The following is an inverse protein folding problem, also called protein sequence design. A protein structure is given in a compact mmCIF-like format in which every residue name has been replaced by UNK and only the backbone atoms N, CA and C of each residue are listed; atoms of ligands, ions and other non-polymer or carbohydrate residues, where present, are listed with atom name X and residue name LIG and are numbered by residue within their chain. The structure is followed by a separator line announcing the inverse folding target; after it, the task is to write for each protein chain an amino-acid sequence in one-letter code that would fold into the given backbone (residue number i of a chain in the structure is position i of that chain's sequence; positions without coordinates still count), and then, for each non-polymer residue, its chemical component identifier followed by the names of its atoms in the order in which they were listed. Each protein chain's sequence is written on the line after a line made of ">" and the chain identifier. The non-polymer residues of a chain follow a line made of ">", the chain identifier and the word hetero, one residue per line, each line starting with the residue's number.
data_IF_472639494640
#
_entry.id   IF_472639494640
#
_cell.length_a   1.000
_cell.length_b   1.000
_cell.length_c   1.000
_cell.angle_alpha   90.00
_cell.angle_beta   90.00
_cell.angle_gamma   90.00
#
_symmetry.space_group_name_H-M   'P 1'
#
loop_
_entity.id
_entity.type
_entity.pdbx_description
1 polymer ?
#
# COMPACT_ATOMS: atom_id res chain seq x y z
N UNK A 1 7.62 -7.52 -2.10
CA UNK A 1 8.75 -7.67 -1.64
C UNK A 1 8.90 -6.56 -0.01
N UNK A 2 9.02 -7.64 1.46
CA UNK A 2 8.76 -6.96 2.56
C UNK A 2 9.80 -5.67 3.03
N UNK A 3 9.88 -5.01 3.38
CA UNK A 3 10.77 -3.89 3.52
C UNK A 3 11.20 -3.03 2.01
N UNK A 4 10.19 -2.97 1.68
CA UNK A 4 10.00 -2.29 0.05
C UNK A 4 9.79 -1.03 0.36
N UNK A 5 10.70 -0.15 -0.14
CA UNK A 5 10.75 1.68 -0.18
C UNK A 5 10.80 1.95 -1.28
N UNK A 6 10.47 3.77 -1.13
CA UNK A 6 11.08 4.21 -2.73
C UNK A 6 12.40 4.32 -3.24
N UNK A 7 13.12 4.08 -1.99
CA UNK A 7 14.93 3.96 -1.95
C UNK A 7 14.89 2.83 -3.41
N UNK A 8 14.62 1.47 -2.84
CA UNK A 8 14.20 0.12 -3.46
C UNK A 8 13.60 -0.12 -4.33
N UNK A 9 12.96 0.34 -4.78
CA UNK A 9 11.62 -0.05 -5.53
C UNK A 9 11.95 0.31 -7.34
N UNK A 10 12.85 1.19 -7.13
CA UNK A 10 13.68 1.06 -8.97
C UNK A 10 14.23 -0.67 -9.00
N UNK A 11 14.72 -1.21 -7.97
CA UNK A 11 15.76 -2.48 -8.20
C UNK A 11 14.50 -3.53 -8.51
N UNK A 12 13.68 -3.44 -7.35
CA UNK A 12 12.58 -5.00 -7.55
C UNK A 12 11.69 -4.58 -8.66
N UNK A 13 11.32 -3.12 -9.67
CA UNK A 13 10.96 -2.76 -10.67
C UNK A 13 11.44 -3.63 -11.98
N UNK A 14 12.81 -3.44 -11.69
CA UNK A 14 13.42 -4.23 -12.99
C UNK A 14 13.13 -5.94 -13.09
N UNK A 15 12.42 -6.25 -11.85
CA UNK A 15 12.19 -7.90 -11.86
C UNK A 15 10.59 -8.08 -12.57
N UNK A 16 10.06 -6.57 -13.27
CA UNK A 16 9.10 -7.43 -13.69
C UNK A 16 9.85 -7.34 -15.28
N UNK A 17 8.57 -8.20 -15.61
CA UNK A 17 8.97 -9.54 -16.95
C UNK A 17 7.87 -8.63 -18.06
N UNK A 18 8.27 -7.62 -18.72
CA UNK A 18 7.21 -6.85 -19.79
C UNK A 18 8.09 -6.76 -21.16
N UNK A 19 7.63 -7.02 -22.31
CA UNK A 19 8.32 -6.72 -23.90
C UNK A 19 7.28 -5.70 -23.97
N UNK A 20 8.21 -4.48 -24.38
CA UNK A 20 7.37 -3.15 -24.45
C UNK A 20 6.63 -3.43 -26.23
N UNK A 21 7.09 -4.27 -27.30
CA UNK A 21 6.66 -4.32 -28.59
C UNK A 21 6.06 -5.34 -28.22
N UNK A 22 6.01 -6.70 -27.56
CA UNK A 22 5.41 -8.08 -27.83
C UNK A 22 4.09 -8.40 -26.91
N UNK A 23 4.33 -7.48 -25.88
CA UNK A 23 3.50 -7.75 -24.87
C UNK A 23 2.30 -6.92 -24.67
N UNK A 24 0.98 -7.33 -24.20
CA UNK A 24 -0.06 -6.39 -23.83
C UNK A 24 0.10 -5.85 -23.00
N UNK A 25 -0.41 -4.20 -23.17
CA UNK A 25 -0.85 -3.22 -21.75
C UNK A 25 -0.92 -3.08 -20.71
N UNK A 26 -0.52 -3.00 -19.46
CA UNK A 26 -0.94 -3.29 -18.05
C UNK A 26 -1.07 -1.98 -17.71
N UNK A 27 -2.17 -2.16 -16.02
CA UNK A 27 -2.27 -1.73 -15.06
C UNK A 27 -1.77 -1.94 -14.05
N UNK A 28 -0.58 -1.24 -14.04
CA UNK A 28 0.56 -1.12 -12.87
C UNK A 28 -0.15 -0.15 -11.44
N UNK A 29 -0.40 -0.58 -10.32
CA UNK A 29 -0.80 0.01 -9.12
C UNK A 29 1.47 0.27 -8.38
N UNK A 30 1.42 1.32 -8.38
CA UNK A 30 2.81 1.54 -7.65
C UNK A 30 2.08 2.24 -6.22
N UNK A 31 2.62 1.24 -5.68
CA UNK A 31 1.99 1.52 -4.03
C UNK A 31 3.48 1.14 -2.76
N UNK A 32 3.57 2.22 -2.47
CA UNK A 32 4.49 2.19 -1.49
C UNK A 32 3.98 2.66 0.29
N UNK A 33 3.25 2.09 0.66
CA UNK A 33 2.41 2.77 1.56
C UNK A 33 3.11 3.07 3.15
N UNK A 34 4.12 2.61 3.33
CA UNK A 34 4.79 2.76 4.82
C UNK A 34 6.09 2.76 4.81
N UNK A 35 6.91 1.98 4.16
CA UNK A 35 8.63 1.96 4.34
C UNK A 35 9.43 3.10 4.47
N UNK A 36 8.78 4.17 3.85
CA UNK A 36 9.31 5.40 3.90
C UNK A 36 9.47 6.30 4.87
N UNK A 37 8.21 5.77 6.04
CA UNK A 37 7.92 6.48 7.72
C UNK A 37 8.48 5.57 8.19
N UNK A 38 7.59 4.43 8.09
CA UNK A 38 7.88 3.33 8.67
C UNK A 38 9.78 2.53 9.13
N UNK A 39 10.28 2.44 10.22
CA UNK A 39 11.90 2.26 10.48
C UNK A 39 11.16 1.13 12.41
N UNK A 40 12.41 0.53 12.25
CA UNK A 40 12.88 0.08 14.04
C UNK A 40 14.13 0.83 14.46
N UNK A 41 14.52 1.93 13.92
CA UNK A 41 15.52 2.68 14.70
C UNK A 41 15.41 3.82 15.65
N UNK A 42 15.42 3.99 17.01
CA UNK A 42 15.96 4.53 18.18
C UNK A 42 15.66 6.21 17.43
N UNK A 43 16.03 6.79 16.47
CA UNK A 43 15.80 8.35 16.00
C UNK A 43 14.90 7.67 14.62
N UNK A 44 13.51 7.15 15.09
CA UNK A 44 13.05 6.93 14.16
C UNK A 44 12.44 8.18 12.67
N UNK A 45 12.37 9.30 13.41
CA UNK A 45 12.83 10.65 12.39
C UNK A 45 13.38 10.92 11.49
N UNK A 46 14.50 11.29 12.06
CA UNK A 46 16.14 11.07 11.12
C UNK A 46 16.33 10.02 10.23
N UNK A 47 15.34 8.68 10.47
CA UNK A 47 15.36 7.61 9.09
C UNK A 47 14.33 7.89 8.12
N UNK A 48 13.41 8.85 8.18
CA UNK A 48 12.11 8.44 7.43
C UNK A 48 12.61 9.29 6.21
N UNK A 49 12.37 8.95 4.81
CA UNK A 49 12.22 9.84 3.64
C UNK A 49 11.61 11.08 3.75
N UNK A 50 12.48 11.97 3.19
CA UNK A 50 11.75 13.56 2.76
C UNK A 50 11.59 13.77 1.65
N UNK A 51 10.81 15.07 1.86
CA UNK A 51 9.47 15.21 0.49
C UNK A 51 10.69 15.02 -0.76
N UNK A 52 11.66 16.06 -0.88
CA UNK A 52 12.61 15.80 -1.84
C UNK A 52 12.59 14.58 -2.78
N UNK A 53 13.36 13.76 -1.53
CA UNK A 53 13.68 12.20 -1.75
C UNK A 53 12.50 11.50 -2.27
N UNK A 54 11.51 11.50 -2.27
CA UNK A 54 10.39 10.38 -2.40
C UNK A 54 9.75 11.57 -3.53
N UNK A 55 9.50 12.26 -3.76
CA UNK A 55 9.60 13.31 -5.31
C UNK A 55 10.48 13.06 -6.80
N UNK A 56 12.17 12.76 -6.48
CA UNK A 56 12.66 12.30 -7.24
C UNK A 56 12.47 10.98 -7.54
N UNK A 57 12.62 10.11 -6.36
CA UNK A 57 12.82 8.55 -6.48
C UNK A 57 11.38 8.06 -7.20
N UNK A 58 9.91 8.61 -6.82
CA UNK A 58 8.73 8.56 -7.37
C UNK A 58 8.82 8.94 -9.59
N UNK A 59 9.48 10.17 -9.73
CA UNK A 59 10.00 10.90 -11.01
C UNK A 59 10.90 9.23 -11.82
N UNK A 60 11.53 8.82 -11.17
CA UNK A 60 12.59 8.35 -11.74
C UNK A 60 12.15 6.57 -11.73
N UNK A 61 11.39 6.28 -10.63
CA UNK A 61 10.66 5.32 -10.74
C UNK A 61 9.71 5.25 -12.27
N UNK A 62 8.96 6.40 -12.23
CA UNK A 62 7.75 6.36 -13.45
C UNK A 62 8.75 6.66 -14.97
N UNK A 63 10.19 7.22 -14.70
CA UNK A 63 10.83 7.25 -16.04
C UNK A 63 11.05 5.58 -16.10
N UNK A 64 11.72 5.02 -15.73
CA UNK A 64 11.73 3.61 -15.38
C UNK A 64 10.49 2.81 -16.27
N UNK A 65 9.14 2.71 -15.79
CA UNK A 65 8.32 2.29 -15.93
C UNK A 65 7.78 2.94 -17.68
N UNK A 66 8.31 3.77 -17.97
CA UNK A 66 8.16 3.96 -19.50
C UNK A 66 9.12 3.68 -20.41
N UNK A 67 10.22 3.11 -19.69
CA UNK A 67 10.93 2.39 -20.66
C UNK A 67 10.95 0.64 -20.71
N UNK A 68 9.81 0.55 -20.01
CA UNK A 68 9.27 -1.23 -19.69
C UNK A 68 7.93 -1.41 -20.48
N UNK A 69 7.07 -0.97 -20.22
CA UNK A 69 5.33 -0.81 -20.18
C UNK A 69 5.52 -0.67 -21.58
N UNK A 70 4.21 -1.40 -22.22
CA UNK A 70 4.22 -0.90 -23.55
C UNK A 70 3.03 -0.15 -23.62
N UNK A 71 2.97 0.58 -25.05
CA UNK A 71 2.06 1.62 -25.26
C UNK A 71 0.75 1.22 -24.79
N UNK A 72 0.24 2.68 -24.20
CA UNK A 72 -1.56 2.20 -23.53
C UNK A 72 -1.14 1.45 -22.28
N UNK A 73 -0.36 1.32 -21.53
CA UNK A 73 -0.47 0.78 -20.35
C UNK A 73 -1.29 1.74 -19.22
N UNK A 74 -1.26 1.70 -18.31
CA UNK A 74 -1.67 3.00 -16.71
C UNK A 74 -1.02 2.59 -15.58
N UNK A 75 -0.43 3.66 -15.30
CA UNK A 75 0.30 3.67 -13.86
C UNK A 75 -1.05 4.29 -12.78
N UNK A 76 -1.53 4.01 -11.95
CA UNK A 76 -1.86 3.96 -10.39
C UNK A 76 -0.98 4.49 -9.48
N UNK A 77 -0.67 5.71 -8.95
CA UNK A 77 0.56 5.76 -7.86
C UNK A 77 -0.74 6.25 -6.86
N UNK A 78 -0.16 5.33 -5.49
CA UNK A 78 -0.71 5.52 -4.18
C UNK A 78 -0.30 6.00 -2.69
N UNK A 79 -0.94 7.17 -2.70
CA UNK A 79 -0.21 7.79 -1.58
C UNK A 79 -0.08 6.86 -0.09
N UNK A 80 1.08 7.41 0.74
CA UNK A 80 1.09 6.58 1.92
C UNK A 80 -0.24 6.39 3.11
N UNK A 81 0.07 5.47 3.86
CA UNK A 81 -0.92 4.72 4.80
C UNK A 81 -1.34 5.65 5.74
N UNK A 82 -2.36 6.41 6.25
CA UNK A 82 -2.26 6.53 7.91
C UNK A 82 -2.19 5.72 8.97
N UNK A 83 -1.05 5.33 9.27
CA UNK A 83 -0.74 4.09 10.21
C UNK A 83 -1.28 4.82 11.91
N UNK A 84 -1.36 6.18 12.08
CA UNK A 84 -2.22 6.36 13.63
C UNK A 84 -3.12 5.45 14.32
N UNK A 85 -4.07 4.98 13.30
CA UNK A 85 -5.50 4.20 13.50
C UNK A 85 -4.60 2.71 13.95
N UNK A 86 -3.58 2.44 13.71
CA UNK A 86 -3.32 1.06 14.32
C UNK A 86 -3.01 1.26 15.73
N UNK A 87 -2.09 2.22 16.40
CA UNK A 87 -2.21 1.93 18.16
C UNK A 87 -3.60 1.77 18.71
N UNK A 88 -4.56 2.82 18.18
CA UNK A 88 -5.71 3.39 18.47
C UNK A 88 -6.37 2.49 18.35
N UNK A 89 -6.42 1.41 17.44
CA UNK A 89 -8.02 -0.19 16.80
C UNK A 89 -6.97 -1.13 17.59
N UNK A 90 -5.73 -1.09 18.57
CA UNK A 90 -5.26 -2.54 18.99
C UNK A 90 -4.47 -2.15 20.39
N UNK A 91 -4.04 -1.03 20.61
CA UNK A 91 -3.54 -1.02 21.91
C UNK A 91 -3.60 -1.62 23.29
N UNK A 92 -4.76 -1.56 23.49
CA UNK A 92 -5.66 -2.41 24.82
C UNK A 92 -6.38 -4.04 24.11
N UNK A 93 -6.17 -4.22 22.95
CA UNK A 93 -6.67 -5.68 22.69
C UNK A 93 -5.51 -6.59 23.00
N UNK A 94 -5.61 -8.04 23.79
CA UNK A 94 -4.93 -8.86 23.72
C UNK A 94 -4.12 -9.34 22.22
N UNK A 95 -2.74 -9.91 22.48
CA UNK A 95 -2.11 -10.13 21.31
C UNK A 95 -2.47 -11.87 21.53
N UNK A 96 -2.65 -12.74 20.17
CA UNK A 96 -2.43 -14.14 20.42
C UNK A 96 -1.74 -14.55 21.15
N UNK A 97 -0.27 -14.07 21.63
CA UNK A 97 0.49 -14.40 22.67
C UNK A 97 -0.41 -14.03 23.82
N UNK A 98 -0.69 -13.54 24.11
CA UNK A 98 -1.36 -13.38 25.84
C UNK A 98 -2.85 -14.22 26.10
N UNK A 99 -3.40 -15.32 25.04
CA UNK A 99 -4.38 -15.43 24.91
C UNK A 99 -4.92 -16.58 25.78
N UNK A 100 -3.26 -17.12 25.96
CA UNK A 100 -3.34 -18.24 27.27
C UNK A 100 -2.38 -17.67 27.83
N UNK A 101 -2.61 -17.56 29.55
CA UNK A 101 -2.16 -17.07 30.59
C UNK A 101 -2.79 -15.80 30.91
N UNK A 102 -1.33 -14.97 31.29
CA UNK A 102 -1.38 -13.63 31.72
C UNK A 102 -1.67 -12.85 30.33
N UNK A 103 -2.45 -11.68 30.17
CA UNK A 103 -2.30 -11.03 29.33
C UNK A 103 -1.71 -9.98 28.43
N UNK A 104 -0.98 -10.40 27.58
CA UNK A 104 -0.42 -9.36 26.88
C UNK A 104 -0.99 -8.70 25.77
N UNK A 105 -1.45 -7.40 25.71
CA UNK A 105 -2.05 -6.72 25.02
C UNK A 105 -0.90 -6.31 24.16
N UNK A 106 -1.16 -5.39 22.78
CA UNK A 106 -0.02 -4.95 21.94
C UNK A 106 0.63 -4.14 22.29
N UNK A 107 -0.02 -2.78 23.39
CA UNK A 107 1.37 -2.09 23.41
C UNK A 107 2.42 -2.36 24.14
N UNK A 108 1.99 -3.85 24.71
CA UNK A 108 2.92 -4.44 25.33
C UNK A 108 4.25 -5.16 24.15
N UNK A 109 3.81 -5.66 23.26
CA UNK A 109 4.46 -6.41 22.12
C UNK A 109 5.27 -5.50 21.43
N UNK A 110 4.48 -4.26 21.44
CA UNK A 110 5.08 -2.69 20.58
C UNK A 110 6.23 -2.33 21.57
N UNK A 111 6.12 -1.94 22.90
CA UNK A 111 7.20 -1.99 23.20
C UNK A 111 8.21 -2.64 23.53
N UNK A 112 7.76 -3.97 23.43
CA UNK A 112 9.14 -5.51 23.51
C UNK A 112 9.73 -5.09 22.62
N UNK A 113 9.31 -4.37 21.02
CA UNK A 113 9.57 -4.62 19.65
C UNK A 113 10.95 -3.28 19.64
N UNK A 114 9.96 -2.25 20.01
CA UNK A 114 10.86 -0.92 20.18
C UNK A 114 12.24 -0.95 20.95
N UNK A 115 11.81 -2.02 22.48
CA UNK A 115 13.44 -2.09 22.53
C UNK A 115 14.59 -2.61 22.51
N UNK A 116 13.85 -3.99 21.46
CA UNK A 116 14.97 -4.42 21.27
C UNK A 116 15.16 -3.95 19.30
N UNK A 117 15.16 -2.72 18.91
CA UNK A 117 15.24 -1.96 17.58
C UNK A 117 14.84 -3.13 16.72
N UNK A 118 13.14 -3.27 16.46
CA UNK A 118 13.07 -4.70 15.82
C UNK A 118 11.51 -4.12 15.58
N UNK A 119 11.01 -3.09 15.68
CA UNK A 119 9.65 -2.64 15.25
C UNK A 119 9.45 -2.45 14.19
N UNK A 120 8.71 -3.07 13.28
CA UNK A 120 8.28 -2.59 12.06
C UNK A 120 8.29 -1.42 11.63
N UNK A 121 7.72 -0.50 12.77
CA UNK A 121 7.36 0.74 12.59
C UNK A 121 6.76 1.54 13.98
N UNK A 122 8.75 1.79 14.46
CA UNK A 122 8.67 2.65 15.86
C UNK A 122 7.49 3.72 15.67
N UNK A 123 7.45 4.37 14.54
CA UNK A 123 6.52 5.79 14.15
C UNK A 123 5.38 5.77 14.73
N UNK A 124 4.21 4.59 14.42
CA UNK A 124 3.09 4.23 14.23
C UNK A 124 2.79 3.42 15.64
N UNK A 125 3.74 2.79 15.10
CA UNK A 125 3.54 1.20 16.76
C UNK A 125 4.04 1.92 18.27
N UNK A 126 3.94 2.86 18.47
CA UNK A 126 4.44 3.74 19.69
C UNK A 126 3.50 3.81 20.44
N UNK A 127 3.66 4.11 22.29
CA UNK A 127 2.50 4.84 23.06
C UNK A 127 2.81 6.29 22.79
N UNK A 128 3.85 6.87 22.46
CA UNK A 128 4.25 8.18 22.24
C UNK A 128 3.50 8.76 21.33
N UNK A 129 2.50 9.75 21.39
CA UNK A 129 1.47 10.23 20.72
C UNK A 129 1.99 11.35 19.77
N UNK A 130 2.77 11.75 20.41
CA UNK A 130 3.79 13.17 19.37
C UNK A 130 4.44 12.49 18.57
N UNK A 131 4.94 11.09 18.92
CA UNK A 131 5.94 10.50 17.62
C UNK A 131 4.82 9.98 16.34
N UNK A 132 3.61 9.64 16.98
CA UNK A 132 2.48 9.01 15.95
C UNK A 132 2.05 10.19 14.91
N UNK A 133 1.77 11.46 15.78
CA UNK A 133 1.47 12.50 15.11
C UNK A 133 2.49 12.91 13.65
N UNK A 134 4.12 13.25 14.45
CA UNK A 134 4.77 13.43 13.30
C UNK A 134 5.00 12.03 12.09
N UNK A 135 5.12 11.16 12.50
CA UNK A 135 5.10 9.84 11.19
C UNK A 135 3.87 9.76 10.27
N UNK A 136 2.67 10.38 10.89
CA UNK A 136 1.42 10.63 10.00
C UNK A 136 1.65 11.81 9.18
N UNK A 137 2.23 13.29 9.70
CA UNK A 137 2.40 14.59 9.04
C UNK A 137 3.35 14.02 7.98
N UNK A 138 4.84 13.20 8.34
CA UNK A 138 5.51 13.12 7.21
C UNK A 138 4.77 11.98 5.97
N UNK A 139 4.15 11.23 6.21
CA UNK A 139 3.42 10.31 5.26
C UNK A 139 2.64 11.16 4.95
N UNK A 140 1.73 11.94 5.07
CA UNK A 140 0.69 13.49 4.62
C UNK A 140 1.68 13.93 3.09
N UNK A 141 2.86 14.52 4.23
CA UNK A 141 3.99 14.97 3.25
C UNK A 141 4.46 14.51 1.87
N UNK A 142 4.70 12.86 2.77
CA UNK A 142 5.34 12.24 1.53
C UNK A 142 3.86 11.62 0.01
N UNK A 143 2.68 11.29 0.69
CA UNK A 143 1.47 11.41 -0.05
C UNK A 143 2.29 12.54 -1.35
N UNK A 144 2.22 13.74 -0.89
CA UNK A 144 1.84 14.65 -1.72
C UNK A 144 2.96 15.27 -2.62
N UNK A 145 4.26 14.66 -2.49
CA UNK A 145 5.59 14.30 -3.27
C UNK A 145 4.97 13.34 -4.50
N UNK A 146 4.39 12.05 -3.83
CA UNK A 146 4.05 10.93 -4.71
C UNK A 146 3.09 11.65 -5.81
N UNK A 147 1.77 12.48 -5.83
CA UNK A 147 0.75 12.73 -5.80
C UNK A 147 1.84 14.25 -7.18
N UNK A 148 2.39 14.88 -6.87
CA UNK A 148 3.32 15.74 -7.36
C UNK A 148 4.42 15.49 -8.33
N UNK A 149 4.60 14.40 -8.24
CA UNK A 149 5.73 13.88 -9.66
C UNK A 149 4.74 13.40 -10.01
N UNK A 150 3.78 12.40 -9.79
CA UNK A 150 2.47 11.87 -10.96
C UNK A 150 2.12 12.61 -11.75
N UNK A 151 2.06 14.14 -11.44
CA UNK A 151 0.81 14.97 -12.15
C UNK A 151 1.92 15.77 -12.93
N UNK A 152 3.46 15.62 -12.84
CA UNK A 152 4.58 16.62 -13.11
C UNK A 152 5.04 15.64 -13.95
N UNK A 153 5.16 14.11 -13.95
CA UNK A 153 6.04 13.78 -15.04
C UNK A 153 4.99 13.03 -16.39
N UNK A 154 5.56 13.69 -17.37
CA UNK A 154 4.67 13.22 -18.95
C UNK A 154 5.42 12.06 -19.22
N UNK A 155 4.45 10.88 -19.52
CA UNK A 155 4.78 9.56 -19.72
C UNK A 155 4.04 9.54 -21.58
N UNK A 156 4.92 8.33 -21.99
CA UNK A 156 5.02 8.19 -23.63
C UNK A 156 3.98 6.99 -23.79
N UNK A 157 3.95 5.55 -23.15
CA UNK A 157 4.07 4.65 -23.18
C UNK A 157 2.68 4.32 -21.79
N UNK A 158 2.52 5.04 -21.11
CA UNK A 158 1.14 5.07 -20.26
C UNK A 158 0.47 6.26 -19.75
N UNK A 159 -0.55 6.19 -19.25
CA UNK A 159 -1.56 7.50 -18.56
C UNK A 159 -1.39 7.31 -16.99
N UNK A 160 -0.97 8.28 -16.17
CA UNK A 160 -0.82 8.52 -15.04
C UNK A 160 -2.09 8.89 -14.12
N UNK A 161 -2.18 8.35 -12.67
CA UNK A 161 -3.29 8.88 -11.85
C UNK A 161 -2.48 8.64 -10.62
N UNK A 162 -3.69 9.66 -9.88
CA UNK A 162 -2.86 9.58 -8.09
C UNK A 162 -4.19 8.89 -7.71
N UNK A 163 -4.27 8.33 -6.40
CA UNK A 163 -5.33 7.97 -5.63
C UNK A 163 -4.20 7.79 -3.90
N UNK A 164 -4.70 8.63 -3.09
CA UNK A 164 -4.93 8.70 -1.53
C UNK A 164 -5.00 7.30 -1.31
N UNK A 165 -4.31 5.92 -0.42
CA UNK A 165 -4.49 5.05 0.12
C UNK A 165 -6.41 5.10 0.76
N UNK A 166 -6.95 3.86 0.29
CA UNK A 166 -8.23 4.33 0.57
C UNK A 166 -8.91 3.38 1.83
N UNK A 167 -7.79 3.51 2.99
CA UNK A 167 -8.11 2.56 3.74
C UNK A 167 -9.20 2.87 4.92
N UNK A 168 -9.06 4.22 5.55
CA UNK A 168 -10.96 4.93 5.92
C UNK A 168 -11.65 4.71 5.53
N UNK A 169 -12.07 4.39 3.71
CA UNK A 169 -13.23 4.09 3.28
C UNK A 169 -13.44 2.28 3.07
N UNK A 170 -12.16 2.00 3.48
CA UNK A 170 -11.91 0.27 3.75
C UNK A 170 -12.74 -0.19 5.02
N UNK A 171 -12.30 0.41 5.81
CA UNK A 171 -12.93 0.59 7.25
C UNK A 171 -14.54 0.82 7.59
N UNK A 172 -14.42 1.93 6.89
CA UNK A 172 -16.26 2.36 6.61
C UNK A 172 -16.93 1.11 5.72
N UNK A 173 -16.55 1.01 4.75
CA UNK A 173 -17.00 0.02 4.10
C UNK A 173 -17.30 -1.82 4.80
N UNK A 174 -16.00 -1.77 5.74
CA UNK A 174 -16.20 -3.34 6.87
C UNK A 174 -17.15 -2.89 7.86
N UNK A 175 -17.20 -1.57 8.55
CA UNK A 175 -18.32 -1.42 9.64
C UNK A 175 -19.68 -1.41 9.11
N UNK A 176 -19.78 -1.30 8.06
CA UNK A 176 -20.97 -1.71 7.33
C UNK A 176 -21.95 -2.42 6.96
N UNK A 177 -20.86 -3.82 6.85
CA UNK A 177 -21.20 -5.28 6.84
C UNK A 177 -21.13 -5.81 8.10
N UNK A 178 -21.19 -4.72 9.24
CA UNK A 178 -21.26 -5.67 10.50
C UNK A 178 -20.08 -5.83 11.44
N UNK A 179 -18.66 -5.29 10.43
CA UNK A 179 -17.26 -5.55 11.16
C UNK A 179 -16.80 -4.68 11.97
N UNK A 180 -15.20 -4.78 12.68
CA UNK A 180 -14.74 -3.90 13.49
C UNK A 180 -13.55 -4.05 12.96
N UNK A 181 -13.47 -2.26 12.95
CA UNK A 181 -11.94 -1.86 11.83
C UNK A 181 -10.65 -2.46 12.73
N UNK A 182 -10.67 -2.91 13.92
CA UNK A 182 -9.39 -3.65 14.27
C UNK A 182 -9.16 -5.02 13.55
N UNK A 183 -10.16 -6.05 12.93
CA UNK A 183 -10.35 -6.97 12.14
C UNK A 183 -9.50 -6.91 10.75
N UNK A 184 -9.14 -6.28 10.56
CA UNK A 184 -8.50 -5.50 9.23
C UNK A 184 -7.35 -5.63 9.47
N UNK A 185 -6.75 -5.99 10.20
CA UNK A 185 -5.21 -5.75 10.95
C UNK A 185 -4.68 -7.12 11.55
N UNK A 186 -3.66 -7.29 10.92
CA UNK A 186 -2.78 -8.91 10.93
C UNK A 186 -2.74 -9.07 12.36
N UNK A 187 -2.67 -9.98 12.97
CA UNK A 187 -3.27 -10.53 14.38
C UNK A 187 -1.96 -10.72 14.70
N UNK A 188 -1.36 -10.76 14.69
CA UNK A 188 0.31 -11.36 14.78
C UNK A 188 1.13 -10.23 14.76
N UNK A 189 1.51 -9.36 13.97
CA UNK A 189 2.33 -8.30 13.88
C UNK A 189 1.46 -6.65 14.23
N UNK A 190 0.08 -6.71 14.38
CA UNK A 190 -0.44 -5.61 14.82
C UNK A 190 -0.15 -4.24 13.94
N UNK A 191 0.23 -4.76 12.46
CA UNK A 191 0.53 -3.68 11.62
C UNK A 191 0.36 -3.57 10.20
N UNK A 192 0.52 -4.54 9.75
CA UNK A 192 -0.10 -4.97 7.84
C UNK A 192 -1.66 -4.92 7.95
N UNK A 193 -1.96 -5.09 6.97
CA UNK A 193 -3.80 -4.93 6.25
C UNK A 193 -3.60 -6.87 6.46
N UNK A 194 -5.10 -7.37 7.04
CA UNK A 194 -4.74 -8.54 6.78
C UNK A 194 -5.83 -8.51 5.32
N UNK A 195 -5.75 -10.30 5.03
CA UNK A 195 -6.26 -10.44 3.82
C UNK A 195 -7.75 -9.77 3.80
N UNK A 196 -8.59 -9.65 4.89
CA UNK A 196 -9.64 -9.24 4.72
C UNK A 196 -9.86 -7.31 4.52
N UNK A 197 -8.84 -6.69 5.26
CA UNK A 197 -8.20 -5.82 4.58
C UNK A 197 -7.79 -5.22 3.39
N UNK A 198 -6.91 -6.37 2.65
CA UNK A 198 -6.27 -6.27 1.31
C UNK A 198 -7.50 -6.24 0.28
N UNK A 199 -8.58 -7.37 0.97
CA UNK A 199 -9.70 -7.51 -0.59
C UNK A 199 -10.64 -6.20 -0.50
N UNK A 200 -10.95 -5.51 0.78
CA UNK A 200 -12.03 -4.46 0.79
C UNK A 200 -11.26 -3.30 0.38
N UNK A 201 -9.67 -3.19 0.49
CA UNK A 201 -8.99 -2.27 -0.16
C UNK A 201 -8.95 -2.00 -1.91
N UNK A 202 -8.87 -3.19 -2.38
CA UNK A 202 -9.16 -3.68 -3.65
C UNK A 202 -10.53 -3.19 -4.32
N UNK A 203 -11.61 -3.73 -3.38
CA UNK A 203 -12.65 -3.42 -4.02
C UNK A 203 -13.50 -2.06 -4.20
N UNK A 204 -12.36 -0.92 -3.17
CA UNK A 204 -12.47 0.34 -3.17
C UNK A 204 -11.41 1.16 -4.04
N UNK A 205 -10.49 0.52 -4.59
CA UNK A 205 -9.70 1.19 -5.16
C UNK A 205 -10.45 0.72 -6.90
N UNK A 206 -11.00 -0.96 -6.74
CA UNK A 206 -11.57 -0.84 -8.07
C UNK A 206 -12.97 0.14 -8.84
N UNK A 207 -13.44 0.40 -7.42
CA UNK A 207 -15.02 1.39 -7.56
C UNK A 207 -14.31 2.47 -7.94
N UNK A 208 -13.28 3.22 -7.49
CA UNK A 208 -12.45 4.29 -7.97
C UNK A 208 -12.08 4.61 -9.77
N UNK A 209 -11.42 3.36 -9.54
CA UNK A 209 -11.26 2.65 -11.09
C UNK A 209 -12.30 3.23 -12.26
N UNK A 210 -13.05 2.16 -11.87
CA UNK A 210 -14.53 2.46 -12.61
C UNK A 210 -15.27 3.65 -12.46
N UNK A 211 -15.06 4.58 -11.74
CA UNK A 211 -15.79 5.99 -11.60
C UNK A 211 -15.22 6.63 -12.05
N UNK A 212 -13.61 7.25 -12.14
CA UNK A 212 -12.69 8.17 -12.21
C UNK A 212 -11.90 7.64 -13.22
N UNK A 213 -11.71 6.73 -14.13
CA UNK A 213 -10.74 6.20 -15.05
C UNK A 213 -11.34 4.95 -15.55
N UNK A 214 -13.07 5.17 -15.77
CA UNK A 214 -12.88 3.60 -16.76
C UNK A 214 -12.47 3.31 -17.91
N UNK A 215 -11.82 4.38 -19.03
CA UNK A 215 -11.01 3.89 -20.20
C UNK A 215 -9.70 3.15 -19.51
N UNK A 216 -9.45 3.01 -18.44
CA UNK A 216 -8.36 2.17 -18.32
C UNK A 216 -8.78 0.68 -17.97
N UNK A 217 -10.18 0.78 -17.91
CA UNK A 217 -10.87 -0.81 -17.74
C UNK A 217 -11.37 -1.28 -19.13
N UNK A 218 -10.84 -2.06 -19.49
CA UNK A 218 -11.42 -2.74 -20.81
C UNK A 218 -12.89 -3.04 -20.28
N UNK A 219 -13.83 -2.96 -21.81
CA UNK A 219 -15.31 -3.59 -21.89
C UNK A 219 -15.16 -4.90 -21.56
N UNK A 220 -16.18 -5.54 -20.69
CA UNK A 220 -16.66 -7.04 -20.57
C UNK A 220 -16.57 -7.78 -21.94
N UNK A 221 -16.13 -8.66 -21.78
CA UNK A 221 -15.92 -9.40 -23.27
C UNK A 221 -16.79 -10.11 -22.99
N UNK A 222 -17.51 -10.03 -24.77
CA UNK A 222 -18.91 -10.59 -24.83
C UNK A 222 -18.90 -11.66 -25.19
N UNK A 223 -17.50 -12.66 -25.43
CA UNK A 223 -17.54 -14.04 -25.65
C UNK A 223 -16.55 -15.27 -23.98
N UNK A 224 -16.97 -14.28 -23.19
CA UNK A 224 -16.96 -14.63 -21.08
C UNK A 224 -17.27 -16.19 -21.33
N UNK A 225 -18.33 -15.82 -21.84
CA UNK A 225 -19.43 -17.70 -22.05
C UNK A 225 -18.86 -18.48 -22.97
N UNK A 226 -18.75 -18.01 -23.96
CA UNK A 226 -18.11 -19.00 -25.01
C UNK A 226 -16.16 -19.67 -24.35
N UNK A 227 -15.80 -18.90 -23.80
CA UNK A 227 -14.39 -18.78 -23.46
C UNK A 227 -14.79 -20.21 -22.36
N UNK A 228 -15.50 -19.88 -21.11
CA UNK A 228 -16.13 -21.04 -19.97
C UNK A 228 -16.48 -22.25 -20.44
N UNK A 229 -17.54 -22.10 -21.47
CA UNK A 229 -17.83 -23.53 -22.51
C UNK A 229 -16.87 -24.50 -22.94
N UNK A 230 -15.52 -23.75 -24.01
CA UNK A 230 -14.89 -24.31 -24.78
C UNK A 230 -13.86 -24.42 -23.89
N UNK A 231 -13.35 -23.71 -22.65
CA UNK A 231 -11.42 -24.03 -22.08
C UNK A 231 -11.86 -24.40 -20.42
N UNK A 232 -12.75 -24.20 -20.23
CA UNK A 232 -13.46 -24.14 -18.58
C UNK A 232 -12.96 -23.49 -17.85
N UNK A 233 -11.77 -23.83 -16.86
CA UNK A 233 -10.98 -23.56 -16.30
C UNK A 233 -9.65 -22.71 -16.42
N UNK A 234 -9.61 -22.99 -18.12
CA UNK A 234 -8.57 -22.53 -18.57
C UNK A 234 -7.46 -23.01 -18.20
N UNK A 235 -7.18 -23.93 -17.40
CA UNK A 235 -5.79 -24.44 -17.05
C UNK A 235 -5.72 -24.31 -15.74
N UNK A 236 -6.39 -23.49 -15.36
CA UNK A 236 -6.29 -23.37 -13.03
C UNK A 236 -5.11 -22.51 -12.83
N UNK A 237 -5.65 -21.38 -11.31
CA UNK A 237 -4.41 -21.25 -10.71
C UNK A 237 -4.80 -21.74 -9.49
#
# INVERSE_FOLDING_TARGET
>A
VNGANSKSILDIAKTLTRDQQNDVPLLVIYSLVGNDVCNGHNDTIAHMTTYEEMYNRTLTGLAYLDTVLPIGSHVLTIGLANGSILYDLLHDRVHPLGRVGPPITYSKVYSYLECLEISPCNGWLSSNDTLRAFTSERAVNLSIAVHDATNTYSPKNFDSGYLDFPFDQAIQEWISQGGKPWQLIESVDGFHISQYGHAITSDVIWSWLQSNKPHWLPPANPHNADIERVFKDQGGY
#
